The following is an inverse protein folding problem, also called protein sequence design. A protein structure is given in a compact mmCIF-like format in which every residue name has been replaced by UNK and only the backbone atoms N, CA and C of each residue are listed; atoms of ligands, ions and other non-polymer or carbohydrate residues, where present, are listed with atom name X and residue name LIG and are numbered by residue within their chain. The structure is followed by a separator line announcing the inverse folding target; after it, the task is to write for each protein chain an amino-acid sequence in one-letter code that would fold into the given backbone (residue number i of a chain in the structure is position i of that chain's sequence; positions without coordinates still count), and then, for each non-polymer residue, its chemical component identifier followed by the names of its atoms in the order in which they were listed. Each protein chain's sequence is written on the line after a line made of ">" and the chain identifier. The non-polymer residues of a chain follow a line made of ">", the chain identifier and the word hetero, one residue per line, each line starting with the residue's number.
data_IF_400152143967
#
_entry.id   IF_400152143967
#
_cell.length_a   1.000
_cell.length_b   1.000
_cell.length_c   1.000
_cell.angle_alpha   90.00
_cell.angle_beta   90.00
_cell.angle_gamma   90.00
#
_symmetry.space_group_name_H-M   'P 1'
#
loop_
_entity.id
_entity.type
_entity.pdbx_description
1 polymer ?
#
# COMPACT_ATOMS: atom_id res chain seq x y z
N UNK A 1 -21.50 -10.45 13.99
CA UNK A 1 -20.88 -11.85 13.29
C UNK A 1 -20.11 -12.92 13.75
N UNK A 2 -20.64 -14.01 14.19
CA UNK A 2 -19.71 -15.61 14.90
C UNK A 2 -18.59 -15.23 14.83
N UNK A 3 -18.08 -15.22 15.95
CA UNK A 3 -16.26 -14.89 16.57
C UNK A 3 -15.91 -16.69 16.41
N UNK A 4 -15.47 -16.96 15.83
CA UNK A 4 -14.57 -18.21 15.55
C UNK A 4 -13.08 -17.77 16.04
N UNK A 5 -12.55 -18.43 17.50
CA UNK A 5 -11.39 -17.99 17.68
C UNK A 5 -10.36 -18.13 16.76
N UNK A 6 -10.57 -19.21 15.88
CA UNK A 6 -9.53 -19.28 14.91
C UNK A 6 -9.42 -19.13 13.74
N UNK A 7 -10.51 -18.10 13.23
CA UNK A 7 -10.54 -17.40 12.51
C UNK A 7 -10.51 -16.33 11.81
N UNK A 8 -9.17 -15.51 11.67
CA UNK A 8 -9.52 -14.00 12.07
C UNK A 8 -10.34 -13.40 10.63
N UNK A 9 -10.98 -11.85 11.44
CA UNK A 9 -12.10 -11.28 10.02
C UNK A 9 -11.22 -10.42 9.10
N UNK A 10 -10.13 -10.67 9.20
CA UNK A 10 -8.32 -10.09 8.18
C UNK A 10 -7.96 -10.99 7.95
N UNK A 11 -7.43 -10.42 6.59
CA UNK A 11 -6.13 -11.47 5.70
C UNK A 11 -4.91 -10.33 5.29
N UNK A 12 -3.73 -11.11 5.76
CA UNK A 12 -2.37 -10.35 5.22
C UNK A 12 -1.94 -10.43 3.86
N UNK A 13 -1.77 -9.35 3.22
CA UNK A 13 -0.83 -9.55 2.23
C UNK A 13 0.56 -9.07 2.76
N UNK A 14 1.45 -10.38 2.88
CA UNK A 14 2.90 -9.93 3.40
C UNK A 14 3.58 -9.25 1.54
N UNK A 15 4.24 -8.35 2.10
CA UNK A 15 4.75 -7.72 0.16
C UNK A 15 6.25 -8.17 0.78
N UNK A 16 6.68 -9.23 1.25
CA UNK A 16 8.16 -9.85 1.46
C UNK A 16 7.90 -10.98 2.15
N UNK A 17 8.52 -12.17 1.40
CA UNK A 17 8.56 -13.47 1.84
C UNK A 17 9.67 -13.79 2.22
N UNK A 18 10.87 -14.54 2.97
CA UNK A 18 11.93 -15.36 2.91
C UNK A 18 12.13 -16.32 1.91
N UNK A 19 13.26 -16.19 1.11
CA UNK A 19 13.64 -16.96 -0.23
C UNK A 19 14.57 -17.40 0.26
N UNK A 20 15.19 -18.78 -0.57
CA UNK A 20 16.46 -19.37 -0.38
C UNK A 20 17.00 -18.92 -1.24
N UNK A 21 18.76 -18.95 -1.09
CA UNK A 21 19.57 -17.58 -1.56
C UNK A 21 19.88 -18.83 -2.93
N UNK A 22 19.03 -19.82 -3.60
CA UNK A 22 18.78 -20.39 -4.89
C UNK A 22 17.50 -19.77 -5.03
N UNK A 23 16.55 -18.89 -4.58
CA UNK A 23 15.30 -18.93 -5.28
C UNK A 23 15.34 -17.43 -6.22
N UNK A 24 15.13 -17.59 -7.31
CA UNK A 24 14.95 -16.86 -8.49
C UNK A 24 14.12 -15.51 -8.22
N UNK A 25 15.20 -14.10 -7.47
CA UNK A 25 13.80 -13.11 -7.89
C UNK A 25 13.19 -12.81 -9.06
N UNK A 26 11.74 -13.24 -9.00
CA UNK A 26 11.31 -12.52 -10.13
C UNK A 26 11.18 -10.71 -10.52
N UNK A 27 10.87 -10.55 -11.61
CA UNK A 27 10.95 -9.27 -12.16
C UNK A 27 10.32 -8.12 -11.27
N UNK A 28 9.19 -8.50 -10.76
CA UNK A 28 7.90 -7.91 -10.17
C UNK A 28 8.40 -7.90 -8.40
N UNK A 29 9.49 -8.22 -8.42
CA UNK A 29 9.92 -8.41 -6.40
C UNK A 29 10.57 -8.07 -6.52
N UNK A 30 11.31 -7.17 -7.51
CA UNK A 30 12.13 -6.26 -7.16
C UNK A 30 11.99 -5.13 -6.16
N UNK A 31 13.41 -4.71 -4.82
CA UNK A 31 13.28 -4.33 -4.08
C UNK A 31 13.00 -4.85 -2.92
N UNK A 32 13.19 -3.95 -1.78
CA UNK A 32 12.88 -4.62 -0.48
C UNK A 32 10.93 -4.87 -0.44
N UNK A 33 10.95 -5.41 1.31
CA UNK A 33 9.67 -5.37 1.19
C UNK A 33 8.82 -3.92 1.68
N UNK A 34 9.75 -3.24 1.70
CA UNK A 34 9.70 -1.87 2.58
C UNK A 34 9.09 -1.37 1.16
N UNK A 35 10.14 -0.98 0.07
CA UNK A 35 9.68 -0.47 -1.21
C UNK A 35 8.79 -1.29 -1.94
N UNK A 36 8.62 -1.68 -1.49
CA UNK A 36 6.86 -2.81 -2.14
C UNK A 36 5.72 -2.39 -1.49
N UNK A 37 5.77 -2.10 -0.48
CA UNK A 37 4.43 -1.85 0.15
C UNK A 37 4.40 -0.22 0.06
N UNK A 38 5.55 0.40 -0.31
CA UNK A 38 5.43 1.82 -0.53
C UNK A 38 5.11 2.16 -1.94
N UNK A 39 5.61 1.11 -2.73
CA UNK A 39 4.64 1.14 -4.08
C UNK A 39 3.06 0.85 -4.10
N UNK A 40 2.78 0.05 -3.00
CA UNK A 40 1.14 -0.45 -2.96
C UNK A 40 0.47 1.09 -2.99
N UNK A 41 1.13 1.52 -1.47
CA UNK A 41 0.40 2.91 -1.31
C UNK A 41 0.74 3.79 -1.83
N UNK A 42 1.44 4.18 -2.38
CA UNK A 42 1.62 4.72 -3.91
C UNK A 42 0.80 4.13 -4.78
N UNK A 43 0.44 4.46 -5.89
CA UNK A 43 0.02 3.71 -6.35
C UNK A 43 -1.63 3.25 -6.05
N UNK A 44 -2.08 2.87 -5.10
CA UNK A 44 -3.34 2.38 -4.20
C UNK A 44 -4.01 1.19 -5.24
N UNK A 45 -3.29 0.31 -5.62
CA UNK A 45 -3.30 -1.16 -6.39
C UNK A 45 -2.35 -1.84 -5.76
N UNK A 46 -3.16 -3.01 -5.77
CA UNK A 46 -2.02 -4.43 -5.42
C UNK A 46 -2.58 -4.96 -6.83
N UNK A 47 -1.28 -5.82 -6.78
CA UNK A 47 -0.86 -6.32 -8.43
C UNK A 47 -0.65 -7.74 -8.10
N UNK A 48 -1.71 -8.42 -8.69
CA UNK A 48 -1.15 -9.55 -8.64
C UNK A 48 -0.03 -10.51 -9.51
N UNK A 49 0.43 -11.34 -9.28
CA UNK A 49 1.63 -12.07 -9.78
C UNK A 49 1.49 -13.71 -10.02
N UNK A 50 2.36 -14.47 -11.38
CA UNK A 50 2.48 -15.26 -11.35
C UNK A 50 3.05 -16.15 -9.85
N UNK A 51 2.91 -17.12 -9.21
CA UNK A 51 2.94 -18.03 -8.30
C UNK A 51 3.03 -19.39 -9.10
N UNK A 52 4.07 -20.36 -8.22
CA UNK A 52 3.98 -21.43 -8.33
C UNK A 52 2.89 -22.24 -8.45
N UNK A 53 2.69 -23.33 -9.47
CA UNK A 53 1.28 -23.71 -10.19
C UNK A 53 0.49 -23.27 -10.58
N UNK A 54 0.49 -21.61 -10.72
CA UNK A 54 -0.22 -20.77 -11.35
C UNK A 54 0.32 -20.84 -12.72
N UNK A 55 -0.84 -20.55 -13.89
CA UNK A 55 -0.57 -20.31 -15.45
C UNK A 55 -0.92 -18.57 -15.31
N UNK A 56 -1.31 -17.70 -14.43
CA UNK A 56 -1.89 -16.66 -14.64
C UNK A 56 -2.06 -16.21 -13.33
N UNK A 57 -1.73 -14.62 -12.80
CA UNK A 57 -0.83 -13.73 -11.95
C UNK A 57 -2.17 -13.76 -11.23
N UNK A 58 -1.88 -14.27 -9.75
CA UNK A 58 -2.83 -14.03 -8.72
C UNK A 58 -2.20 -13.30 -7.28
N UNK A 59 -3.08 -12.50 -6.69
CA UNK A 59 -2.95 -12.14 -5.33
C UNK A 59 -2.83 -13.00 -4.31
N UNK A 60 -2.13 -13.21 -3.62
CA UNK A 60 -2.02 -14.28 -2.17
C UNK A 60 -2.08 -13.41 -1.17
N UNK A 61 -2.59 -14.05 -0.20
CA UNK A 61 -2.75 -13.39 1.12
C UNK A 61 -3.00 -14.39 2.21
N UNK A 62 -2.70 -14.19 3.40
CA UNK A 62 -2.29 -15.08 4.86
C UNK A 62 -3.23 -14.75 5.39
N UNK A 63 -4.01 -15.87 6.06
CA UNK A 63 -5.25 -16.05 6.89
C UNK A 63 -4.82 -16.51 8.10
N UNK A 64 -3.72 -15.64 8.97
CA UNK A 64 -3.17 -15.97 9.95
C UNK A 64 -3.51 -15.37 11.71
N UNK A 65 -3.67 -16.14 12.67
CA UNK A 65 -3.73 -15.63 13.40
C UNK A 65 -2.83 -14.98 14.14
N UNK A 66 -3.18 -14.16 15.37
CA UNK A 66 -1.76 -13.36 16.03
C UNK A 66 -0.87 -13.85 16.43
N UNK A 67 -0.93 -15.39 16.85
CA UNK A 67 0.09 -16.27 17.14
C UNK A 67 0.92 -16.57 16.07
N UNK A 68 -0.05 -17.54 15.11
CA UNK A 68 0.62 -17.43 13.91
C UNK A 68 1.22 -16.31 12.94
N UNK A 69 1.11 -15.46 13.16
CA UNK A 69 1.95 -13.95 12.72
C UNK A 69 3.24 -13.58 13.41
N UNK A 70 2.87 -13.90 14.58
CA UNK A 70 3.79 -13.76 15.54
C UNK A 70 5.30 -14.89 15.30
N UNK A 71 4.54 -15.89 15.20
CA UNK A 71 5.59 -17.25 14.65
C UNK A 71 6.27 -16.77 12.97
N UNK A 72 5.41 -16.49 12.36
CA UNK A 72 6.16 -15.87 10.54
C UNK A 72 6.36 -15.11 10.94
N UNK A 73 6.81 -13.86 11.98
CA UNK A 73 7.60 -12.61 11.76
C UNK A 73 8.68 -12.92 12.44
N UNK A 74 8.57 -13.80 13.25
CA UNK A 74 9.50 -14.08 14.54
C UNK A 74 10.50 -14.81 14.76
N UNK A 75 10.24 -16.51 14.26
CA UNK A 75 10.55 -17.92 14.49
C UNK A 75 11.52 -17.80 12.65
N UNK A 76 9.82 -17.49 11.80
CA UNK A 76 9.94 -17.80 10.44
C UNK A 76 9.31 -19.14 10.24
N UNK A 77 9.85 -19.55 8.68
CA UNK A 77 8.74 -20.57 8.37
C UNK A 77 10.67 -21.06 7.67
N UNK A 78 10.00 -22.70 6.95
CA UNK A 78 11.40 -23.39 6.37
C UNK A 78 12.64 -22.25 5.69
N UNK A 79 12.36 -21.37 5.36
CA UNK A 79 13.36 -20.29 4.63
C UNK A 79 13.88 -19.04 5.45
N UNK A 80 13.35 -18.60 6.51
CA UNK A 80 13.57 -17.58 7.85
C UNK A 80 12.50 -16.58 8.10
N UNK A 81 12.49 -15.98 8.88
CA UNK A 81 11.71 -14.95 9.21
C UNK A 81 10.94 -14.06 7.89
N UNK A 82 9.65 -13.85 7.72
CA UNK A 82 8.68 -13.15 6.88
C UNK A 82 9.43 -11.28 7.59
N UNK A 83 9.55 -10.68 6.70
CA UNK A 83 9.75 -9.39 7.04
C UNK A 83 8.55 -9.04 7.07
N UNK A 84 8.83 -7.29 8.23
CA UNK A 84 7.36 -6.93 8.74
C UNK A 84 6.91 -5.70 8.15
N UNK A 85 6.41 -6.32 6.79
CA UNK A 85 6.08 -5.21 6.06
C UNK A 85 4.34 -6.08 5.26
N UNK A 86 3.67 -5.45 5.25
CA UNK A 86 2.20 -6.36 4.65
C UNK A 86 1.08 -4.95 4.70
N UNK A 87 0.15 -5.65 4.42
CA UNK A 87 -1.71 -4.82 4.54
C UNK A 87 -2.34 -6.06 4.89
N UNK A 88 -3.16 -4.86 6.18
CA UNK A 88 -4.01 -6.30 6.93
C UNK A 88 -5.29 -5.68 6.27
N UNK A 89 -5.93 -6.98 5.44
CA UNK A 89 -6.95 -6.56 4.46
C UNK A 89 -8.56 -7.16 5.36
N UNK A 90 -9.43 -6.41 5.15
CA UNK A 90 -10.85 -7.31 5.13
C UNK A 90 -11.03 -8.50 4.76
N UNK A 91 -11.48 -9.20 5.30
CA UNK A 91 -11.55 -10.52 4.74
C UNK A 91 -13.57 -10.67 4.04
N UNK A 92 -14.35 -10.51 4.42
CA UNK A 92 -15.19 -10.31 3.86
C UNK A 92 -15.45 -9.35 2.68
N UNK A 93 -14.59 -8.23 2.39
CA UNK A 93 -14.46 -7.72 1.36
C UNK A 93 -13.54 -7.98 0.32
N UNK A 94 -12.65 -8.78 0.88
CA UNK A 94 -11.70 -9.63 -0.25
C UNK A 94 -12.54 -10.73 -1.09
N UNK A 95 -13.93 -11.61 -0.18
CA UNK A 95 -14.53 -12.56 -0.67
C UNK A 95 -15.42 -12.14 -1.27
N UNK A 96 -15.29 -10.95 -0.66
CA UNK A 96 -16.30 -10.18 -1.93
C UNK A 96 -15.89 -9.65 -3.45
N UNK A 97 -14.89 -9.77 -3.43
CA UNK A 97 -13.57 -9.30 -4.29
C UNK A 97 -13.40 -10.86 -5.02
N UNK A 98 -14.21 -12.05 -4.51
CA UNK A 98 -13.56 -13.25 -4.52
C UNK A 98 -12.43 -13.83 -4.85
N UNK A 99 -11.74 -13.27 -3.60
CA UNK A 99 -11.19 -14.26 -2.71
C UNK A 99 -11.07 -15.30 -2.34
N UNK A 100 -10.74 -17.01 -2.16
CA UNK A 100 -10.70 -17.73 -1.72
C UNK A 100 -10.18 -18.41 -1.28
N UNK A 101 -9.72 -19.49 -0.04
CA UNK A 101 -8.92 -20.30 0.25
C UNK A 101 -7.87 -21.34 -0.86
N UNK A 102 -6.90 -21.56 -0.91
CA UNK A 102 -6.07 -21.78 -1.34
C UNK A 102 -6.20 -23.70 -1.28
N UNK A 103 -6.50 -24.40 -2.67
CA UNK A 103 -6.93 -25.80 -2.45
C UNK A 103 -5.74 -26.65 -2.28
N UNK A 104 -4.94 -27.56 -1.61
CA UNK A 104 -3.91 -28.18 -1.58
C UNK A 104 -4.43 -29.71 -1.89
N UNK A 105 -3.67 -29.85 -3.24
CA UNK A 105 -3.74 -31.40 -3.78
C UNK A 105 -2.58 -31.75 -4.37
N UNK A 106 -3.05 -32.95 -4.59
CA UNK A 106 -1.79 -33.91 -5.85
C UNK A 106 -1.33 -33.31 -6.93
N UNK A 107 -0.50 -33.69 -7.57
CA UNK A 107 -0.34 -33.05 -8.49
C UNK A 107 -1.08 -33.66 -9.57
N UNK A 108 -1.61 -35.34 -9.64
CA UNK A 108 -2.42 -35.82 -10.55
C UNK A 108 -3.72 -35.03 -10.59
N UNK A 109 -3.81 -34.25 -8.87
CA UNK A 109 -5.27 -33.73 -8.99
C UNK A 109 -5.02 -32.43 -9.71
N UNK A 110 -3.85 -31.57 -9.53
CA UNK A 110 -4.00 -30.65 -10.02
C UNK A 110 -4.09 -30.99 -11.57
N UNK A 111 -3.47 -31.37 -12.39
CA UNK A 111 -3.47 -31.77 -13.68
C UNK A 111 -4.92 -32.23 -14.57
N UNK A 112 -5.49 -32.77 -14.16
CA UNK A 112 -7.05 -33.14 -14.19
C UNK A 112 -7.79 -31.92 -13.79
N UNK A 113 -7.65 -30.48 -12.60
CA UNK A 113 -8.47 -29.35 -12.66
C UNK A 113 -7.91 -28.53 -13.50
N UNK A 114 -7.18 -28.58 -14.01
CA UNK A 114 -6.15 -27.53 -15.57
C UNK A 114 -7.12 -28.26 -16.14
N UNK A 115 -7.19 -29.44 -16.55
CA UNK A 115 -8.08 -29.48 -17.94
C UNK A 115 -9.67 -29.77 -17.47
N UNK A 116 -10.29 -29.84 -16.32
CA UNK A 116 -11.80 -29.98 -16.48
C UNK A 116 -12.46 -28.78 -15.68
N UNK A 117 -11.76 -28.19 -14.91
CA UNK A 117 -11.83 -26.52 -14.43
C UNK A 117 -11.68 -25.56 -15.06
N UNK A 118 -12.79 -24.08 -14.67
CA UNK A 118 -11.88 -22.66 -15.00
C UNK A 118 -10.96 -22.22 -14.56
N UNK A 119 -10.05 -21.24 -15.27
CA UNK A 119 -8.73 -20.88 -14.90
C UNK A 119 -8.51 -20.02 -13.11
N UNK A 120 -9.34 -19.67 -13.04
CA UNK A 120 -9.72 -18.89 -11.33
C UNK A 120 -10.13 -19.82 -10.79
N UNK A 121 -10.20 -21.24 -11.10
CA UNK A 121 -10.51 -22.56 -10.12
C UNK A 121 -9.53 -22.98 -9.55
N UNK A 122 -8.88 -23.64 -10.69
CA UNK A 122 -7.60 -24.26 -10.36
C UNK A 122 -6.20 -23.24 -10.49
N UNK A 123 -6.57 -22.01 -10.44
CA UNK A 123 -4.98 -21.26 -10.01
C UNK A 123 -5.33 -21.02 -8.49
N UNK A 124 -6.52 -21.59 -7.85
CA UNK A 124 -6.11 -21.42 -5.85
C UNK A 124 -5.44 -23.03 -5.61
N UNK A 125 -5.17 -23.92 -6.59
CA UNK A 125 -4.84 -25.23 -6.35
C UNK A 125 -2.77 -25.12 -5.69
N UNK A 126 -2.58 -25.57 -4.76
CA UNK A 126 -1.36 -25.49 -4.24
C UNK A 126 -0.91 -27.22 -3.72
N UNK A 127 0.02 -27.23 -5.11
CA UNK A 127 0.85 -28.89 -4.88
C UNK A 127 1.20 -29.10 -3.43
N UNK A 128 0.93 -29.96 -2.73
CA UNK A 128 1.05 -30.81 -1.30
C UNK A 128 1.10 -31.95 -1.61
N UNK A 129 2.11 -32.36 -1.58
CA UNK A 129 3.11 -33.64 -1.88
C UNK A 129 4.14 -33.73 -2.00
N UNK A 130 4.70 -34.82 -0.79
CA UNK A 130 6.47 -35.14 -0.72
C UNK A 130 7.20 -34.85 -2.06
N UNK A 131 7.62 -34.43 -2.15
CA UNK A 131 8.62 -34.43 -3.71
C UNK A 131 10.56 -34.53 -4.00
N UNK A 132 10.37 -36.19 -3.36
CA UNK A 132 12.08 -36.77 -3.51
C UNK A 132 12.97 -36.04 -3.86
N UNK A 133 12.96 -34.87 -4.86
CA UNK A 133 13.77 -34.41 -5.15
C UNK A 133 13.92 -32.87 -4.31
N UNK A 134 12.85 -31.93 -4.09
CA UNK A 134 13.01 -31.08 -3.52
C UNK A 134 12.30 -30.99 -2.02
N UNK A 135 12.33 -32.11 -1.61
CA UNK A 135 11.84 -32.38 -0.20
C UNK A 135 10.51 -32.04 0.19
N UNK A 136 9.47 -31.79 1.02
CA UNK A 136 8.13 -31.61 1.58
C UNK A 136 7.69 -30.58 0.76
N UNK A 137 6.88 -30.07 -0.15
CA UNK A 137 5.85 -29.17 -0.53
C UNK A 137 4.91 -28.66 0.69
N UNK A 138 5.39 -28.49 1.85
CA UNK A 138 4.13 -28.05 2.84
C UNK A 138 4.28 -26.28 2.81
N UNK A 139 3.03 -26.18 2.62
CA UNK A 139 2.74 -24.48 2.46
C UNK A 139 1.36 -24.49 3.13
N UNK A 140 0.86 -25.40 4.23
CA UNK A 140 0.20 -25.60 4.85
C UNK A 140 -0.36 -24.28 6.14
N UNK A 141 1.11 -23.61 6.55
CA UNK A 141 1.54 -22.75 7.05
C UNK A 141 1.13 -21.57 6.92
N UNK A 142 1.23 -21.31 5.46
CA UNK A 142 0.40 -19.46 5.55
C UNK A 142 -1.01 -19.63 5.19
N UNK A 143 -1.46 -20.50 5.24
CA UNK A 143 -3.31 -20.67 5.41
C UNK A 143 -3.37 -19.39 4.27
N UNK A 144 -2.55 -20.14 3.06
CA UNK A 144 -2.91 -19.22 1.83
C UNK A 144 -4.37 -19.08 1.27
N UNK A 145 -4.77 -17.61 0.68
CA UNK A 145 -5.53 -17.32 0.15
C UNK A 145 -5.67 -17.19 -0.94
N UNK A 146 -6.09 -16.94 -2.04
CA UNK A 146 -5.70 -16.17 -3.44
C UNK A 146 -7.25 -15.73 -3.92
N UNK A 147 -6.62 -14.45 -4.73
CA UNK A 147 -7.44 -13.78 -5.65
C UNK A 147 -7.21 -14.20 -7.17
N UNK A 148 -7.71 -15.01 -8.09
CA UNK A 148 -7.56 -15.62 -9.35
C UNK A 148 -8.16 -14.82 -10.13
N UNK A 149 -7.96 -14.78 -11.49
CA UNK A 149 -7.95 -13.90 -12.41
C UNK A 149 -8.34 -14.45 -13.51
N UNK A 150 -9.28 -14.11 -14.58
CA UNK A 150 -9.71 -14.70 -15.49
C UNK A 150 -8.38 -13.81 -16.82
N UNK A 151 -8.55 -15.07 -18.08
CA UNK A 151 -7.78 -14.33 -19.18
C UNK A 151 -8.28 -13.33 -19.58
N UNK A 152 -8.40 -12.55 -19.64
CA UNK A 152 -8.32 -10.95 -19.75
C UNK A 152 -8.83 -10.15 -18.93
N UNK A 153 -8.62 -10.62 -17.26
CA UNK A 153 -8.96 -9.83 -16.60
C UNK A 153 -7.16 -8.98 -16.03
N UNK A 154 -7.15 -7.93 -16.16
CA UNK A 154 -5.88 -6.89 -15.42
C UNK A 154 -6.32 -7.46 -13.18
N UNK A 155 -4.93 -8.50 -13.25
CA UNK A 155 -4.81 -9.34 -12.02
C UNK A 155 -4.06 -7.99 -11.53
N UNK A 156 -5.44 -7.18 -10.60
CA UNK A 156 -5.19 -5.84 -9.79
C UNK A 156 -6.40 -5.76 -9.07
N UNK A 157 -5.70 -5.60 -7.71
CA UNK A 157 -6.68 -4.90 -6.70
C UNK A 157 -6.73 -3.71 -6.41
N UNK A 158 -7.55 -2.90 -6.37
CA UNK A 158 -7.76 -1.55 -5.99
C UNK A 158 -7.97 -1.59 -4.49
N UNK A 159 -6.56 -0.71 -3.83
CA UNK A 159 -6.69 -0.66 -2.34
C UNK A 159 -7.52 0.58 -1.75
N UNK A 160 -8.62 0.33 -1.52
CA UNK A 160 -9.59 1.12 -1.04
C UNK A 160 -9.98 1.10 0.83
N UNK A 161 -10.02 2.23 1.33
CA UNK A 161 -10.28 2.56 2.60
C UNK A 161 -11.23 1.42 3.47
N UNK A 162 -12.37 0.84 3.01
CA UNK A 162 -12.85 0.17 3.46
C UNK A 162 -12.47 -1.57 3.29
N UNK A 163 -11.50 -1.10 2.10
CA UNK A 163 -10.63 -2.70 2.24
C UNK A 163 -9.33 -2.81 3.30
N UNK A 164 -8.89 -2.04 3.30
CA UNK A 164 -7.48 -1.83 4.24
C UNK A 164 -8.19 -1.64 5.80
N UNK A 165 -7.71 -2.79 6.40
CA UNK A 165 -7.87 -2.51 8.01
C UNK A 165 -6.71 -1.89 8.86
N UNK A 166 -5.69 -2.15 7.90
CA UNK A 166 -4.53 -1.23 8.23
C UNK A 166 -2.96 -1.67 7.71
N UNK A 167 -1.79 -1.30 8.41
CA UNK A 167 -0.66 -1.61 7.82
C UNK A 167 0.35 -2.55 8.76
N UNK A 168 1.47 -3.53 8.39
CA UNK A 168 2.28 -3.92 9.40
C UNK A 168 3.65 -3.40 8.96
N UNK A 169 4.21 -2.57 9.82
CA UNK A 169 5.81 -1.82 9.10
C UNK A 169 6.73 -2.54 10.19
N UNK A 170 7.92 -2.59 9.68
CA UNK A 170 9.37 -3.02 10.31
C UNK A 170 10.24 -2.17 11.09
N UNK A 171 9.13 -0.60 11.50
CA UNK A 171 10.19 -0.21 12.76
C UNK A 171 9.27 0.95 13.13
N UNK A 172 9.26 1.67 14.25
CA UNK A 172 8.59 2.06 14.85
C UNK A 172 8.45 3.28 14.06
N UNK A 173 7.32 4.25 14.16
CA UNK A 173 7.50 6.03 13.55
C UNK A 173 7.64 5.87 12.15
N UNK A 174 7.57 4.48 11.66
CA UNK A 174 7.53 4.60 9.48
C UNK A 174 6.59 5.47 8.94
N UNK A 175 7.25 6.20 7.99
CA UNK A 175 6.51 6.68 7.21
C UNK A 175 6.81 6.27 5.76
N UNK A 176 5.81 5.90 4.94
CA UNK A 176 6.35 6.10 3.02
C UNK A 176 6.57 7.24 2.78
N UNK A 177 7.96 7.55 1.93
CA UNK A 177 8.23 8.76 1.78
C UNK A 177 7.44 9.20 0.78
N UNK A 178 7.48 10.47 0.30
CA UNK A 178 6.85 11.48 -0.13
C UNK A 178 6.67 10.78 -2.05
N UNK A 179 5.60 10.62 -2.60
CA UNK A 179 6.08 10.52 -4.09
C UNK A 179 6.79 11.16 -4.54
N UNK A 180 7.80 10.91 -5.41
CA UNK A 180 8.89 11.59 -6.24
C UNK A 180 8.62 12.95 -6.98
N UNK A 181 7.12 12.93 -7.63
CA UNK A 181 6.10 13.15 -8.40
C UNK A 181 6.00 14.77 -7.07
N UNK A 182 5.74 14.85 -5.98
CA UNK A 182 5.21 15.45 -5.03
C UNK A 182 6.71 16.01 -4.53
N UNK A 183 7.91 15.13 -4.09
CA UNK A 183 8.95 15.88 -4.33
C UNK A 183 8.81 16.88 -5.57
N UNK A 184 8.77 16.50 -6.82
CA UNK A 184 9.23 17.31 -7.71
C UNK A 184 8.23 18.64 -8.31
N UNK A 185 7.20 19.02 -8.02
CA UNK A 185 5.91 19.62 -7.80
C UNK A 185 7.02 20.70 -6.22
N UNK A 186 7.16 19.91 -5.58
CA UNK A 186 7.93 21.30 -4.03
C UNK A 186 9.16 21.67 -4.99
N UNK A 187 10.02 20.86 -5.18
CA UNK A 187 11.07 21.50 -6.12
C UNK A 187 10.99 22.91 -6.81
N UNK A 188 9.47 22.64 -7.84
CA UNK A 188 9.32 23.24 -8.54
C UNK A 188 8.85 24.66 -8.39
N UNK A 189 7.79 24.09 -6.82
CA UNK A 189 7.65 25.74 -6.48
C UNK A 189 8.25 26.26 -5.43
N UNK A 190 9.55 25.70 -5.23
CA UNK A 190 10.34 26.36 -4.36
C UNK A 190 11.24 27.12 -5.52
N UNK A 191 11.74 26.47 -6.69
CA UNK A 191 12.02 27.57 -7.52
C UNK A 191 11.25 27.95 -8.38
N UNK A 192 10.23 28.59 -8.28
CA UNK A 192 9.07 29.38 -8.94
C UNK A 192 9.26 30.42 -7.62
N UNK A 193 9.66 30.11 -6.44
CA UNK A 193 9.11 31.05 -5.26
C UNK A 193 10.77 31.74 -5.31
N UNK A 194 11.87 31.04 -5.55
CA UNK A 194 12.88 31.95 -5.48
C UNK A 194 12.91 32.97 -6.88
N UNK A 195 12.05 32.73 -7.77
CA UNK A 195 11.74 33.87 -9.04
C UNK A 195 11.34 35.19 -8.46
N UNK A 196 10.35 35.64 -8.14
CA UNK A 196 9.46 35.71 -7.06
C UNK A 196 10.05 37.30 -7.05
N UNK A 197 11.20 37.54 -6.77
CA UNK A 197 11.73 38.88 -6.14
C UNK A 197 12.16 39.18 -8.15
N UNK A 198 12.77 39.00 -8.51
CA UNK A 198 13.29 39.02 -10.01
C UNK A 198 11.96 39.53 -10.67
N UNK A 199 10.90 38.59 -10.77
CA UNK A 199 9.56 39.38 -11.29
C UNK A 199 8.54 40.75 -10.56
N UNK A 200 9.09 40.71 -9.25
CA UNK A 200 8.55 41.90 -8.95
C UNK A 200 9.15 43.15 -8.98
N UNK A 201 10.96 43.03 -9.07
CA UNK A 201 11.14 44.09 -9.94
C UNK A 201 11.24 44.47 -10.87
N UNK A 202 10.99 43.19 -11.87
CA UNK A 202 10.61 43.55 -13.26
C UNK A 202 9.11 44.32 -13.63
N UNK A 203 7.95 44.08 -12.67
CA UNK A 203 7.37 44.72 -12.79
C UNK A 203 7.16 46.12 -12.07
N UNK A 204 8.19 46.37 -10.91
CA UNK A 204 8.28 48.09 -10.51
C UNK A 204 8.95 48.76 -11.55
N UNK A 205 10.14 48.38 -12.18
CA UNK A 205 10.76 48.88 -13.62
C UNK A 205 9.60 49.06 -14.64
N UNK A 206 8.35 48.40 -15.10
CA UNK A 206 7.64 48.90 -16.32
C UNK A 206 6.48 49.46 -15.28
N UNK A 207 6.01 49.58 -14.39
CA UNK A 207 5.12 50.75 -13.85
C UNK A 207 5.03 51.84 -14.22
N UNK A 208 3.66 52.46 -14.75
CA UNK A 208 3.38 54.28 -14.79
C UNK A 208 4.16 54.88 -13.69
N UNK A 209 4.73 56.12 -14.10
CA UNK A 209 4.88 56.65 -12.74
C UNK A 209 3.55 57.22 -12.22
N UNK A 210 3.85 56.95 -10.52
CA UNK A 210 2.86 57.26 -9.57
C UNK A 210 2.07 55.76 -9.25
N UNK A 211 1.93 55.01 -10.49
CA UNK A 211 1.31 53.40 -9.76
C UNK A 211 2.25 52.93 -8.17
N UNK A 212 1.83 51.85 -7.66
CA UNK A 212 2.39 51.57 -6.54
C UNK A 212 1.53 49.88 -6.64
N UNK A 213 2.80 49.17 -6.02
CA UNK A 213 1.77 47.64 -5.83
C UNK A 213 1.58 47.47 -3.74
N UNK A 214 0.56 47.43 -3.72
CA UNK A 214 -0.23 47.55 -2.43
C UNK A 214 0.16 46.55 -1.20
N UNK A 215 0.05 45.03 -1.58
CA UNK A 215 0.92 44.12 -0.91
C UNK A 215 0.96 43.08 -2.31
N UNK A 216 1.81 41.66 -1.97
CA UNK A 216 2.34 40.90 -2.18
C UNK A 216 1.90 39.72 -1.24
N UNK A 217 0.67 38.94 -1.48
CA UNK A 217 1.55 37.52 -0.54
C UNK A 217 1.12 36.52 -1.52
N UNK A 218 2.03 35.66 -1.56
CA UNK A 218 2.04 34.28 -1.29
C UNK A 218 1.64 32.96 -0.63
N UNK A 219 0.52 32.35 -1.04
CA UNK A 219 0.16 31.06 0.03
C UNK A 219 0.37 29.68 -1.04
N UNK A 220 0.74 28.87 -0.21
CA UNK A 220 1.02 27.71 -0.94
C UNK A 220 -0.49 27.13 -0.87
N UNK A 221 -1.19 27.00 -1.91
CA UNK A 221 -2.47 26.31 -1.57
C UNK A 221 -2.08 24.48 -1.05
N UNK A 222 -2.63 24.18 -0.34
CA UNK A 222 -2.36 22.39 0.05
C UNK A 222 -2.67 22.09 -1.08
N UNK A 223 -1.43 21.37 -1.38
CA UNK A 223 -1.82 20.20 -2.50
C UNK A 223 -3.01 18.85 -2.05
N UNK A 224 -4.06 19.48 -2.13
CA UNK A 224 -4.73 17.96 -1.81
C UNK A 224 -4.93 17.90 -3.26
N UNK A 225 -3.91 17.08 -3.80
CA UNK A 225 -4.23 15.50 -4.61
C UNK A 225 -5.54 14.80 -4.57
N UNK A 226 -6.58 15.50 -5.07
CA UNK A 226 -7.76 14.52 -5.10
C UNK A 226 -7.43 13.07 -5.03
N UNK A 227 -7.11 12.44 -3.48
CA UNK A 227 -7.19 11.14 -3.63
C UNK A 227 -9.02 11.43 -3.71
N UNK A 228 -9.49 10.19 -4.58
CA UNK A 228 -10.83 9.83 -4.14
C UNK A 228 -11.26 9.11 -2.68
N UNK A 229 -11.58 9.66 -2.08
CA UNK A 229 -12.00 9.42 -1.00
C UNK A 229 -11.88 8.42 0.09
N UNK A 230 -12.06 8.19 1.30
CA UNK A 230 -11.96 7.93 2.48
C UNK A 230 -10.70 6.93 2.73
N UNK A 231 -9.56 7.10 2.53
CA UNK A 231 -8.44 6.53 3.59
C UNK A 231 -7.79 6.86 4.20
N UNK A 232 -8.67 7.72 5.18
CA UNK A 232 -7.97 8.75 6.11
C UNK A 232 -6.94 8.26 7.21
N UNK A 233 -6.99 6.98 7.22
CA UNK A 233 -6.77 7.12 8.69
C UNK A 233 -6.72 5.26 8.96
N UNK A 234 -5.54 4.60 8.26
CA UNK A 234 -5.18 3.49 8.05
C UNK A 234 -4.39 3.16 9.97
N UNK A 235 -4.84 2.21 10.61
CA UNK A 235 -4.21 1.35 11.86
C UNK A 235 -2.90 1.04 11.64
N UNK A 236 -1.82 1.54 12.28
CA UNK A 236 -0.49 1.26 11.42
C UNK A 236 0.23 0.34 12.75
N UNK A 237 0.32 -0.54 12.76
CA UNK A 237 1.07 -1.97 13.72
C UNK A 237 2.72 -2.23 13.59
N UNK A 238 3.68 -1.83 14.57
CA UNK A 238 5.08 -1.61 14.17
C UNK A 238 5.47 -3.23 14.77
N UNK A 239 5.93 -4.37 14.23
CA UNK A 239 6.82 -5.31 14.74
C UNK A 239 8.19 -4.57 16.13
N UNK A 240 7.77 -4.86 16.99
CA UNK A 240 8.64 -4.83 18.57
C UNK A 240 9.78 -6.00 18.11
N UNK A 241 10.09 -7.06 17.79
CA UNK A 241 10.17 -7.83 17.85
C UNK A 241 9.85 -9.15 18.34
N UNK A 242 8.48 -9.27 19.19
CA UNK A 242 7.92 -10.14 19.72
C UNK A 242 6.28 -10.23 19.26
N UNK A 243 6.19 -8.67 19.22
CA UNK A 243 4.69 -8.40 19.09
C UNK A 243 4.36 -7.55 17.83
N UNK A 244 3.35 -7.11 17.64
CA UNK A 244 2.83 -6.11 16.91
C UNK A 244 1.95 -5.55 17.63
N UNK A 245 2.49 -3.83 17.72
CA UNK A 245 1.96 -3.10 18.86
C UNK A 245 1.95 -2.02 18.10
N UNK A 246 0.39 -1.09 18.37
CA UNK A 246 -0.21 -0.41 17.45
C UNK A 246 0.82 0.81 17.79
N UNK A 247 0.65 1.48 17.08
CA UNK A 247 1.95 3.05 16.35
C UNK A 247 1.31 3.88 15.97
N UNK A 248 -0.73 4.23 16.14
CA UNK A 248 -0.83 5.16 15.46
C UNK A 248 -1.82 5.01 14.41
N UNK A 249 -1.79 6.07 13.69
CA UNK A 249 -2.83 6.37 12.30
C UNK A 249 -1.92 6.54 11.30
N UNK A 250 -1.87 6.20 9.90
CA UNK A 250 -1.59 6.85 9.00
C UNK A 250 -2.97 7.10 7.75
N UNK A 251 -2.60 8.50 7.69
CA UNK A 251 -3.29 9.19 7.30
C UNK A 251 -2.51 8.99 5.32
N UNK A 252 -3.09 8.38 4.40
CA UNK A 252 -2.45 8.20 3.02
C UNK A 252 -2.29 9.76 2.24
N UNK A 253 -3.21 10.37 2.37
CA UNK A 253 -3.29 11.44 1.54
C UNK A 253 -2.48 12.53 2.39
N UNK A 254 -2.44 12.79 3.64
CA UNK A 254 -1.61 14.37 4.29
C UNK A 254 -0.42 13.24 4.72
N UNK A 255 -0.15 12.87 4.36
CA UNK A 255 1.31 11.61 4.51
C UNK A 255 2.21 12.38 6.05
N UNK A 256 1.14 12.28 7.06
CA UNK A 256 1.11 12.65 8.47
C UNK A 256 0.71 11.69 8.92
N UNK A 257 1.97 11.48 10.34
CA UNK A 257 1.60 10.65 11.13
C UNK A 257 0.76 11.36 12.60
N UNK A 258 -0.55 10.38 13.05
CA UNK A 258 -1.12 11.12 13.96
C UNK A 258 -1.30 10.05 14.93
N UNK A 259 -1.02 10.59 16.39
CA UNK A 259 -1.51 9.10 17.56
C UNK A 259 -2.41 9.26 18.01
N UNK A 260 -2.74 7.85 18.11
CA UNK A 260 -4.31 7.24 18.07
C UNK A 260 -4.75 7.98 19.69
N UNK A 261 -4.55 8.59 20.18
CA UNK A 261 -4.48 9.45 22.07
C UNK A 261 -5.12 10.66 21.62
N UNK A 262 -4.67 11.50 20.35
CA UNK A 262 -5.17 12.89 19.74
C UNK A 262 -6.07 12.82 18.49
N UNK A 263 -7.11 13.22 18.88
CA UNK A 263 -8.36 13.22 17.74
C UNK A 263 -8.66 13.79 16.42
N UNK A 264 -8.13 15.00 17.32
CA UNK A 264 -8.31 16.21 15.96
C UNK A 264 -7.30 16.44 14.88
N UNK A 265 -7.64 16.89 13.71
CA UNK A 265 -6.81 17.54 12.65
C UNK A 265 -6.21 18.71 12.92
N UNK A 266 -4.63 18.98 12.69
CA UNK A 266 -4.46 20.70 12.49
C UNK A 266 -5.09 20.63 11.10
N UNK A 267 -5.90 22.18 11.35
CA UNK A 267 -6.87 22.96 10.18
C UNK A 267 -5.52 23.48 9.70
N UNK A 268 -5.31 23.60 8.52
CA UNK A 268 -4.75 24.42 7.46
C UNK A 268 -5.44 24.43 6.41
N UNK A 269 -5.84 25.71 5.86
CA UNK A 269 -5.99 26.03 4.75
C UNK A 269 -6.02 27.14 3.73
N UNK A 270 -5.69 27.24 2.62
CA UNK A 270 -4.93 28.18 1.74
C UNK A 270 -5.71 28.57 0.67
N UNK A 271 -6.45 29.80 0.12
CA UNK A 271 -7.27 30.88 -0.63
C UNK A 271 -6.39 31.85 -0.88
N UNK A 272 -6.97 32.51 -2.33
CA UNK A 272 -6.87 33.29 -2.80
C UNK A 272 -7.76 34.60 -3.20
N UNK A 273 -7.50 35.76 -3.67
CA UNK A 273 -7.99 36.64 -3.76
C UNK A 273 -7.56 37.65 -4.59
N UNK A 274 -8.06 38.33 -5.31
CA UNK A 274 -7.88 39.93 -5.76
C UNK A 274 -8.47 41.07 -5.66
N UNK A 275 -8.14 42.15 -5.41
CA UNK A 275 -8.62 43.55 -5.43
C UNK A 275 -7.93 44.07 -6.21
N UNK A 276 -8.50 45.21 -6.88
CA UNK A 276 -8.12 46.02 -8.07
C UNK A 276 -8.32 47.38 -7.17
N UNK A 277 -7.63 48.69 -6.47
CA UNK A 277 -7.67 49.78 -5.88
C UNK A 277 -7.65 50.75 -6.88
N UNK A 278 -8.17 51.43 -7.78
CA UNK A 278 -7.97 52.80 -8.62
C UNK A 278 -8.07 53.55 -7.25
N UNK A 279 -6.75 54.50 -6.88
CA UNK A 279 -6.88 55.75 -6.52
C UNK A 279 -7.70 57.01 -7.59
N UNK A 280 -8.98 57.70 -6.52
CA UNK A 280 -9.78 58.55 -7.11
C UNK A 280 -8.31 59.47 -7.39
N UNK A 281 -8.50 60.63 -8.77
CA UNK A 281 -7.71 61.69 -9.30
C UNK A 281 -8.51 62.79 -8.53
N UNK A 282 -7.10 63.53 -7.59
CA UNK A 282 -7.87 65.12 -7.42
C UNK A 282 -7.68 66.35 -8.07
#
# INVERSE_FOLDING_TARGET
>A
MSTHPDLPNTLVHFTGRPRAEKDEIPDFAQGSAEERLVNILHSGVLRGNSTFWTDAPVICFSEVTEEARRAMLREGVRRGPYPPWGLVLDRERLIAAGARPALYVSRTELDRMKEELPRRTYNRCVVYEPDPAKGRSDWLFEREWRLCYGPAQRAALDITPELVAGVIVGRKGWMPPPRQSAVNAVSQLTTMLEDIPSMVKSLRENMPAGASIGRISVSAGSWTTKFAGAADRLARWYWDGDTLVEDGFFDIQDQQMRHSAYGEPPAFEVGFSFGVSEKPEQ
#
